data_IF_556900399126
#
_entry.id   IF_556900399126
#
_cell.length_a   1.000
_cell.length_b   1.000
_cell.length_c   1.000
_cell.angle_alpha   90.00
_cell.angle_beta   90.00
_cell.angle_gamma   90.00
#
_symmetry.space_group_name_H-M   'P 1'
#
loop_
_entity.id
_entity.type
_entity.pdbx_description
1 polymer ?
#
# COMPACT_ATOMS: atom_id res chain seq x y z
N UNK A 1 16.09 -15.93 3.45
CA UNK A 1 15.07 -16.35 2.41
C UNK A 1 14.73 -15.69 1.25
N UNK A 2 14.82 -16.32 0.02
CA UNK A 2 14.09 -15.53 -1.12
C UNK A 2 13.12 -14.80 -1.04
N UNK A 3 12.86 -13.29 -1.33
CA UNK A 3 11.56 -12.75 -1.55
C UNK A 3 11.00 -13.57 -2.70
N UNK A 4 9.71 -13.40 -2.07
CA UNK A 4 8.56 -14.09 -3.00
C UNK A 4 7.43 -13.12 -3.52
N UNK A 5 7.27 -12.59 -4.53
CA UNK A 5 6.34 -11.26 -5.53
C UNK A 5 5.58 -12.46 -6.00
N UNK A 6 4.20 -12.22 -5.50
CA UNK A 6 3.11 -12.97 -6.44
C UNK A 6 2.40 -11.36 -6.95
N UNK A 7 2.26 -11.51 -7.86
CA UNK A 7 2.09 -10.17 -8.95
C UNK A 7 1.24 -10.89 -9.84
N UNK A 8 -0.33 -11.16 -9.79
CA UNK A 8 -1.28 -11.32 -10.90
C UNK A 8 -1.55 -10.07 -11.39
N UNK A 9 -1.00 -10.00 -12.08
CA UNK A 9 -1.04 -9.15 -13.45
C UNK A 9 -1.35 -9.24 -14.77
N UNK A 10 -2.64 -9.18 -14.92
CA UNK A 10 -2.81 -9.48 -16.73
C UNK A 10 -2.04 -9.08 -17.79
N UNK A 11 -1.01 -8.14 -17.75
CA UNK A 11 -0.68 -7.04 -19.00
C UNK A 11 0.83 -7.24 -18.32
N UNK A 12 1.73 -7.42 -19.48
CA UNK A 12 2.93 -6.62 -19.45
C UNK A 12 3.40 -5.34 -19.13
N UNK A 13 2.72 -4.51 -19.36
CA UNK A 13 2.22 -2.94 -18.78
C UNK A 13 2.01 -3.14 -17.32
N UNK A 14 1.32 -3.62 -17.05
CA UNK A 14 0.73 -3.47 -15.49
C UNK A 14 2.23 -4.29 -14.71
N UNK A 15 3.54 -5.01 -15.27
CA UNK A 15 4.25 -5.81 -14.90
C UNK A 15 5.53 -4.70 -14.26
N UNK A 16 5.62 -3.77 -15.50
CA UNK A 16 6.10 -2.21 -15.42
C UNK A 16 5.92 -1.38 -14.21
N UNK A 17 4.42 -0.92 -14.12
CA UNK A 17 4.14 -0.31 -13.09
C UNK A 17 3.82 -0.60 -11.95
N UNK A 18 3.68 -1.83 -11.57
CA UNK A 18 3.49 -2.34 -10.16
C UNK A 18 5.13 -2.18 -9.49
N UNK A 19 6.21 -2.47 -10.60
CA UNK A 19 7.43 -2.27 -10.14
C UNK A 19 7.64 -0.81 -9.47
N UNK A 20 7.10 -0.19 -10.45
CA UNK A 20 7.87 1.02 -10.14
C UNK A 20 6.85 1.22 -8.39
N UNK A 21 5.29 1.23 -8.84
CA UNK A 21 5.14 1.53 -7.46
C UNK A 21 5.56 1.04 -6.52
N UNK A 22 5.97 -0.48 -6.60
CA UNK A 22 6.84 -1.27 -5.42
C UNK A 22 7.70 -0.23 -5.19
N UNK A 23 8.72 0.56 -6.56
CA UNK A 23 9.86 0.97 -6.04
C UNK A 23 9.72 2.12 -5.11
N UNK A 24 8.38 3.22 -5.21
CA UNK A 24 7.99 4.18 -4.47
C UNK A 24 7.41 4.09 -3.14
N UNK A 25 6.50 2.91 -3.11
CA UNK A 25 6.64 2.51 -1.69
C UNK A 25 7.65 2.01 -0.93
N UNK A 26 8.55 1.34 -1.44
CA UNK A 26 9.91 0.97 -0.87
C UNK A 26 10.74 1.76 -0.34
N UNK A 27 10.99 2.99 -1.33
CA UNK A 27 11.41 4.51 -0.66
C UNK A 27 10.88 4.98 0.43
N UNK A 28 9.71 5.19 0.21
CA UNK A 28 8.93 6.11 1.50
C UNK A 28 8.44 4.88 2.92
N UNK A 29 8.91 3.70 2.41
CA UNK A 29 8.93 2.73 3.91
C UNK A 29 10.22 2.80 4.17
N UNK A 30 11.02 3.43 3.76
CA UNK A 30 12.54 2.64 4.33
C UNK A 30 13.44 3.35 5.19
N UNK A 31 12.48 4.73 5.87
CA UNK A 31 12.46 5.31 7.02
C UNK A 31 12.22 4.38 8.25
N UNK A 32 11.06 3.58 8.33
CA UNK A 32 10.36 3.26 9.27
C UNK A 32 10.56 1.79 9.16
N UNK A 33 11.31 1.19 8.19
CA UNK A 33 11.62 -0.34 8.13
C UNK A 33 11.99 -1.01 6.89
N UNK A 34 12.28 -2.31 7.07
CA UNK A 34 12.62 -2.96 5.74
C UNK A 34 11.40 -3.82 5.22
N UNK A 35 10.58 -3.88 3.93
CA UNK A 35 9.43 -4.26 3.23
C UNK A 35 10.53 -5.57 2.87
N UNK A 36 9.58 -6.21 3.21
CA UNK A 36 9.76 -7.71 3.05
C UNK A 36 8.87 -8.11 2.60
N UNK A 37 7.35 -7.99 2.01
CA UNK A 37 7.07 -8.43 0.85
C UNK A 37 5.39 -6.98 0.55
N UNK A 38 5.54 -7.10 -0.70
CA UNK A 38 4.17 -6.32 -0.97
C UNK A 38 3.49 -6.90 -2.22
N UNK A 39 2.15 -7.29 -1.93
CA UNK A 39 1.21 -7.76 -2.78
C UNK A 39 0.18 -6.89 -3.14
N UNK A 40 0.12 -6.50 -4.59
CA UNK A 40 -1.33 -5.95 -4.99
C UNK A 40 -2.22 -6.31 -5.60
N UNK A 41 -3.49 -6.20 -5.48
CA UNK A 41 -4.87 -8.03 -5.72
C UNK A 41 -5.68 -6.21 -6.75
N UNK A 42 -5.37 -5.83 -7.56
CA UNK A 42 -6.08 -4.75 -8.32
C UNK A 42 -7.71 -5.54 -8.59
N UNK A 43 -7.89 -6.42 -8.85
CA UNK A 43 -9.34 -7.63 -8.97
C UNK A 43 -10.21 -7.06 -7.83
N UNK A 44 -9.34 -7.72 -6.68
CA UNK A 44 -9.80 -7.64 -5.24
C UNK A 44 -9.65 -6.68 -4.78
N UNK A 45 -9.16 -5.37 -5.19
CA UNK A 45 -8.88 -4.02 -4.87
C UNK A 45 -8.22 -4.31 -3.67
N UNK A 46 -7.12 -5.04 -3.42
CA UNK A 46 -6.72 -5.49 -2.21
C UNK A 46 -4.74 -5.44 -1.95
N UNK A 47 -4.75 -5.00 -0.59
CA UNK A 47 -2.96 -4.09 -0.87
C UNK A 47 -2.99 -5.22 0.43
N UNK A 48 -1.49 -6.27 0.31
CA UNK A 48 -0.86 -6.48 1.40
C UNK A 48 0.60 -6.20 1.51
N UNK A 49 0.82 -6.09 2.30
CA UNK A 49 2.44 -5.65 3.26
C UNK A 49 3.09 -6.20 4.03
N UNK A 50 4.12 -6.64 4.12
CA UNK A 50 4.73 -7.24 5.44
C UNK A 50 6.15 -6.13 5.27
N UNK A 51 6.31 -5.17 6.42
CA UNK A 51 7.64 -4.77 6.93
C UNK A 51 8.18 -5.21 8.16
N UNK A 52 9.36 -5.33 8.31
CA UNK A 52 9.87 -5.48 9.49
C UNK A 52 10.18 -3.94 9.63
N UNK A 53 9.69 -3.36 11.34
CA UNK A 53 9.87 -1.99 11.55
C UNK A 53 11.15 -1.56 12.09
N UNK A 54 11.84 -0.66 12.06
CA UNK A 54 13.15 -0.32 12.77
C UNK A 54 12.81 -0.80 14.54
N UNK A 55 14.06 -1.44 15.14
CA UNK A 55 13.59 -1.58 16.38
C UNK A 55 13.09 -2.82 16.82
N UNK A 56 12.27 -3.45 15.68
CA UNK A 56 11.45 -4.59 16.21
C UNK A 56 12.10 -6.10 15.69
N UNK A 57 11.75 -6.87 16.42
CA UNK A 57 12.35 -8.04 16.08
C UNK A 57 11.03 -9.26 15.04
N UNK A 58 10.48 -9.11 14.66
CA UNK A 58 9.21 -9.50 14.24
C UNK A 58 8.43 -8.46 12.95
N UNK A 59 8.36 -8.83 11.53
CA UNK A 59 7.57 -8.39 10.71
C UNK A 59 6.25 -8.47 10.91
N UNK A 60 5.42 -6.96 10.84
CA UNK A 60 4.23 -6.91 10.69
C UNK A 60 3.72 -6.55 9.32
N UNK A 61 2.43 -7.45 9.45
CA UNK A 61 1.69 -7.75 7.78
C UNK A 61 0.59 -6.37 7.72
N UNK A 62 0.12 -6.09 7.17
CA UNK A 62 -0.81 -4.88 6.60
C UNK A 62 -1.35 -5.06 5.70
N UNK A 63 -3.11 -5.46 6.27
CA UNK A 63 -4.00 -5.59 4.82
C UNK A 63 -5.06 -4.48 4.66
N UNK A 64 -4.95 -4.18 3.52
CA UNK A 64 -5.58 -2.97 3.29
C UNK A 64 -6.79 -3.66 2.20
N UNK A 65 -8.35 -3.38 2.57
CA UNK A 65 -9.16 -4.20 1.17
C UNK A 65 -10.14 -3.06 1.20
N UNK A 66 -10.76 -3.11 -0.31
CA UNK A 66 -11.53 -2.24 -1.16
C UNK A 66 -10.99 -0.99 -1.66
N UNK A 67 -9.45 -1.08 -1.50
CA UNK A 67 -9.15 0.19 -2.03
C UNK A 67 -9.53 0.93 -3.14
N UNK A 68 -8.98 2.24 -3.00
CA UNK A 68 -9.34 3.32 -4.44
C UNK A 68 -8.90 4.44 -4.14
N UNK A 69 -8.24 5.10 -5.46
CA UNK A 69 -7.26 6.63 -5.22
C UNK A 69 -8.70 7.72 -6.16
N UNK A 70 -8.52 8.73 -5.28
CA UNK A 70 -9.04 9.98 -5.46
C UNK A 70 -8.37 10.82 -5.61
N UNK A 71 -8.07 12.43 -5.90
CA UNK A 71 -7.86 13.19 -6.06
C UNK A 71 -8.55 14.63 -5.22
N UNK A 72 -8.63 15.16 -4.51
CA UNK A 72 -9.26 16.63 -3.99
C UNK A 72 -9.31 17.52 -4.97
N UNK A 73 -9.64 18.65 -4.60
CA UNK A 73 -9.69 19.84 -5.48
C UNK A 73 -8.25 20.51 -5.58
N UNK A 74 -7.24 20.11 -4.70
CA UNK A 74 -5.79 20.87 -5.06
C UNK A 74 -5.15 20.07 -5.58
N UNK A 75 -5.54 18.70 -6.05
CA UNK A 75 -4.85 17.73 -7.39
C UNK A 75 -4.16 16.84 -6.61
N UNK A 76 -4.32 16.82 -4.53
CA UNK A 76 -3.18 16.15 -3.86
C UNK A 76 -4.11 14.75 -4.30
N UNK A 77 -3.12 13.42 -4.51
CA UNK A 77 -3.90 12.39 -4.32
C UNK A 77 -4.20 11.73 -2.74
N UNK A 78 -4.68 10.43 -3.10
CA UNK A 78 -5.16 10.27 -1.45
C UNK A 78 -5.49 8.71 -2.21
N UNK A 79 -5.00 8.19 -1.26
CA UNK A 79 -5.48 6.24 -1.41
C UNK A 79 -6.77 6.48 0.12
N UNK A 80 -7.89 5.91 -0.64
CA UNK A 80 -8.96 5.65 0.37
C UNK A 80 -9.31 3.83 0.45
N UNK A 81 -9.80 3.04 1.18
CA UNK A 81 -10.11 1.91 1.64
C UNK A 81 -11.36 1.79 2.53
N UNK A 82 -11.75 0.36 1.86
CA UNK A 82 -13.04 -0.10 3.10
C UNK A 82 -12.69 -0.51 4.64
N UNK A 83 -11.42 -1.28 4.97
CA UNK A 83 -10.80 -2.11 5.98
C UNK A 83 -9.24 -1.43 5.86
N UNK A 84 -8.71 -1.96 7.22
CA UNK A 84 -7.52 -1.98 7.47
C UNK A 84 -7.31 -2.75 8.86
N UNK A 85 -6.38 -3.78 8.21
CA UNK A 85 -5.95 -4.95 9.41
C UNK A 85 -4.53 -5.18 9.35
N UNK A 86 -4.34 -5.46 10.48
CA UNK A 86 -2.45 -5.10 10.68
C UNK A 86 -2.51 -6.89 12.02
N UNK A 87 -1.05 -7.75 11.88
CA UNK A 87 -1.03 -8.99 12.17
C UNK A 87 -1.00 -8.87 13.80
N UNK A 88 -0.35 -7.09 14.05
CA UNK A 88 -0.34 -6.81 15.67
C UNK A 88 -1.99 -6.50 15.71
N UNK A 89 -2.99 -6.56 16.54
CA UNK A 89 -4.04 -6.08 17.16
C UNK A 89 -4.64 -4.76 17.51
N UNK A 90 -3.30 -4.47 18.30
CA UNK A 90 -3.45 -2.45 18.84
C UNK A 90 -3.14 -1.84 17.36
N UNK A 91 -2.79 -2.09 16.78
CA UNK A 91 -2.10 -1.08 15.54
C UNK A 91 -3.62 -1.43 14.86
N UNK A 92 -3.97 -2.16 14.52
CA UNK A 92 -5.24 -1.97 13.92
C UNK A 92 -6.32 -1.38 14.83
N UNK A 93 -7.03 -0.96 16.01
CA UNK A 93 -7.51 -0.61 16.32
C UNK A 93 -7.39 0.82 16.67
N UNK A 94 -5.68 1.42 16.42
CA UNK A 94 -5.12 2.41 16.39
C UNK A 94 -5.16 3.23 15.17
N UNK A 95 -5.64 2.32 14.20
CA UNK A 95 -5.32 2.85 12.97
C UNK A 95 -6.82 2.92 12.54
N UNK A 96 -8.24 2.00 13.17
CA UNK A 96 -9.55 2.59 13.15
C UNK A 96 -9.22 4.20 13.40
N UNK A 97 -8.71 4.34 14.93
CA UNK A 97 -9.24 5.27 15.42
C UNK A 97 -8.83 6.93 14.77
N UNK A 98 -7.42 6.57 14.06
CA UNK A 98 -6.62 7.99 13.47
C UNK A 98 -6.97 7.62 12.13
N UNK A 99 -7.41 7.27 11.56
CA UNK A 99 -7.72 7.29 10.34
C UNK A 99 -9.57 6.45 9.53
N UNK A 100 -10.38 7.45 10.42
CA UNK A 100 -11.48 8.12 10.80
C UNK A 100 -12.44 8.06 9.50
N UNK A 101 -11.85 8.72 8.90
CA UNK A 101 -12.24 8.88 7.00
C UNK A 101 -11.59 7.81 6.34
N UNK A 102 -11.12 6.61 6.58
CA UNK A 102 -10.18 5.22 6.01
C UNK A 102 -9.72 5.97 4.69
N UNK A 103 -8.66 7.15 4.81
CA UNK A 103 -8.05 7.37 3.93
C UNK A 103 -6.44 7.53 4.26
N UNK A 104 -5.24 7.58 3.55
CA UNK A 104 -4.29 8.24 3.47
C UNK A 104 -3.28 8.92 2.34
N UNK A 105 -3.05 10.52 2.90
CA UNK A 105 -2.36 10.96 1.57
C UNK A 105 -1.51 10.31 1.12
N UNK A 106 -1.41 10.30 -0.27
CA UNK A 106 -0.66 10.12 -0.97
C UNK A 106 0.90 10.72 -1.09
N UNK A 107 2.32 10.29 -1.50
CA UNK A 107 3.27 10.65 -1.19
C UNK A 107 3.10 12.10 -2.36
N UNK A 108 3.97 13.25 -2.03
CA UNK A 108 3.96 14.53 -3.23
C UNK A 108 4.15 14.23 -4.53
N UNK A 109 3.54 14.13 -5.41
CA UNK A 109 4.29 13.36 -6.90
C UNK A 109 3.81 12.00 -7.30
N UNK A 110 2.85 11.59 -6.56
CA UNK A 110 2.22 10.29 -6.93
C UNK A 110 1.98 10.44 -8.53
N UNK A 111 1.91 9.62 -9.21
CA UNK A 111 1.29 9.92 -10.92
C UNK A 111 0.11 9.81 -11.20
N UNK A 112 -1.12 10.09 -10.41
CA UNK A 112 -2.41 9.69 -10.08
C UNK A 112 -3.24 9.71 -11.60
N UNK A 113 -2.77 10.28 -12.69
CA UNK A 113 -3.54 9.88 -13.90
C UNK A 113 -3.12 8.23 -14.11
N UNK A 114 -1.83 7.74 -13.87
CA UNK A 114 -1.08 6.95 -14.39
C UNK A 114 -2.27 5.32 -13.05
N UNK A 115 -1.89 5.92 -12.27
CA UNK A 115 -2.57 5.17 -10.76
C UNK A 115 -4.03 4.92 -10.86
N UNK A 116 -4.61 5.45 -11.40
CA UNK A 116 -6.22 5.68 -11.65
C UNK A 116 -6.39 5.06 -12.71
N UNK A 117 -5.88 4.57 -14.21
CA UNK A 117 -5.64 4.22 -14.92
C UNK A 117 -5.59 2.43 -14.69
N UNK A 118 -5.49 1.73 -13.73
CA UNK A 118 -4.89 0.94 -13.19
C UNK A 118 -6.16 0.42 -12.32
N UNK A 119 -6.89 0.93 -11.96
CA UNK A 119 -7.67 0.80 -10.98
C UNK A 119 -9.08 0.00 -11.24
#
# INVERSE_FOLDING_TARGET
MPFSLNLDLAGAKDKSLSKLLLSSARQFLREYGEVRDLALDTKARSIRVEVLPVGESEPIKVAVEGYGLTTDATGRGWLTFTSLSTSREWLTLLAAKVLPDKRLPLPPGAPMGILQSIL
#
